data_IF_540954254067
#
_entry.id   IF_540954254067
#
_cell.length_a   1.000
_cell.length_b   1.000
_cell.length_c   1.000
_cell.angle_alpha   90.00
_cell.angle_beta   90.00
_cell.angle_gamma   90.00
#
_symmetry.space_group_name_H-M   'P 1'
#
loop_
_entity.id
_entity.type
_entity.pdbx_description
1 polymer ?
#
# COMPACT_ATOMS: atom_id res chain seq x y z
N UNK A 1 33.15 -13.74 11.73
CA UNK A 1 32.43 -14.02 10.72
C UNK A 1 31.18 -14.25 11.60
N UNK A 2 30.39 -12.99 10.56
CA UNK A 2 29.21 -12.80 11.49
C UNK A 2 27.95 -13.52 10.21
N UNK A 3 27.71 -14.59 10.52
CA UNK A 3 27.00 -15.94 9.61
C UNK A 3 25.44 -14.83 10.31
N UNK A 4 24.87 -13.77 9.13
CA UNK A 4 23.37 -13.56 9.42
C UNK A 4 23.04 -14.62 8.63
N UNK A 5 22.23 -15.82 9.18
CA UNK A 5 21.65 -16.64 8.48
C UNK A 5 20.18 -16.32 8.64
N UNK A 6 19.65 -14.96 7.67
CA UNK A 6 18.29 -14.68 7.17
C UNK A 6 17.72 -15.86 6.67
N UNK A 7 17.12 -16.76 7.04
CA UNK A 7 16.38 -17.76 6.63
C UNK A 7 15.17 -17.10 5.64
N UNK A 8 14.90 -15.77 6.12
CA UNK A 8 13.25 -14.96 5.42
C UNK A 8 14.27 -14.69 3.58
N UNK A 9 13.17 -14.59 3.12
CA UNK A 9 12.87 -14.24 1.61
C UNK A 9 13.16 -12.54 1.43
N UNK A 10 12.90 -11.97 2.65
CA UNK A 10 12.99 -10.25 2.39
C UNK A 10 13.81 -9.58 3.65
N UNK A 11 14.09 -8.33 3.76
CA UNK A 11 14.91 -8.08 4.19
C UNK A 11 13.66 -6.72 5.32
N UNK A 12 12.76 -6.14 4.33
CA UNK A 12 12.04 -5.48 5.35
C UNK A 12 10.93 -5.42 4.69
N UNK A 13 10.06 -4.40 5.15
CA UNK A 13 8.18 -4.37 4.09
C UNK A 13 7.98 -2.81 3.52
N UNK A 14 8.05 -2.50 2.34
CA UNK A 14 7.24 -1.35 2.18
C UNK A 14 6.05 -1.58 1.97
N UNK A 15 5.46 -0.60 2.98
CA UNK A 15 3.90 -0.69 3.14
C UNK A 15 3.54 0.76 2.14
N UNK A 16 2.96 0.74 1.00
CA UNK A 16 2.57 1.18 0.20
C UNK A 16 0.99 1.57 0.20
N UNK A 17 0.58 3.15 0.16
CA UNK A 17 -0.66 3.12 -0.22
C UNK A 17 -0.84 4.08 -1.43
N UNK A 18 -1.83 4.34 -1.97
CA UNK A 18 -2.15 4.88 -3.08
C UNK A 18 -3.30 6.28 -2.28
N UNK A 19 -3.28 7.18 -3.42
CA UNK A 19 -4.21 8.30 -4.10
C UNK A 19 -4.85 7.72 -4.48
N UNK A 20 -6.29 7.34 -4.63
CA UNK A 20 -7.88 7.04 -5.53
C UNK A 20 -7.62 7.75 -6.81
N UNK A 21 -7.67 9.26 -6.53
CA UNK A 21 -8.14 10.38 -8.09
C UNK A 21 -6.92 10.20 -8.85
N UNK A 22 -5.62 9.87 -8.73
CA UNK A 22 -5.02 9.97 -9.48
C UNK A 22 -4.43 8.18 -9.60
N UNK A 23 -4.66 7.52 -9.27
CA UNK A 23 -5.29 5.84 -9.60
C UNK A 23 -6.23 5.44 -10.61
N UNK A 24 -7.32 6.39 -10.14
CA UNK A 24 -8.21 6.27 -11.43
C UNK A 24 -8.29 6.97 -12.75
N UNK A 25 -7.60 8.04 -12.45
CA UNK A 25 -7.77 8.86 -13.42
C UNK A 25 -7.01 8.35 -14.68
N UNK A 26 -5.57 7.64 -14.11
CA UNK A 26 -4.79 6.89 -15.08
C UNK A 26 -4.92 5.11 -15.22
N UNK A 27 -6.08 4.81 -14.66
CA UNK A 27 -6.65 3.39 -15.06
C UNK A 27 -7.22 3.83 -16.24
N UNK A 28 -6.81 2.23 -16.80
CA UNK A 28 -7.65 2.16 -18.29
C UNK A 28 -9.09 1.12 -17.83
N UNK A 29 -9.68 1.17 -16.94
CA UNK A 29 -10.42 0.28 -16.40
C UNK A 29 -11.96 1.59 -16.74
N UNK A 30 -13.06 0.89 -16.82
CA UNK A 30 -14.54 2.07 -17.33
C UNK A 30 -14.81 3.04 -16.09
N UNK A 31 -14.33 4.19 -16.18
CA UNK A 31 -14.97 4.68 -15.10
C UNK A 31 -16.11 4.78 -13.90
N UNK A 32 -17.31 4.20 -14.69
CA UNK A 32 -18.44 3.56 -13.79
C UNK A 32 -18.09 2.81 -12.44
N UNK A 33 -16.61 1.74 -12.55
CA UNK A 33 -16.10 0.99 -11.44
C UNK A 33 -15.47 1.88 -10.67
N UNK A 34 -14.66 3.18 -11.01
CA UNK A 34 -13.95 3.59 -10.09
C UNK A 34 -14.38 4.04 -8.88
N UNK A 35 -13.79 4.15 -7.58
CA UNK A 35 -14.12 4.22 -6.14
C UNK A 35 -13.00 5.86 -6.24
N UNK A 36 -14.58 6.85 -6.68
CA UNK A 36 -13.57 8.15 -6.01
C UNK A 36 -13.16 8.27 -4.88
N UNK A 37 -12.35 7.85 -3.82
CA UNK A 37 -12.23 8.12 -2.11
C UNK A 37 -11.28 9.25 -2.57
N UNK A 38 -11.68 10.36 -0.90
CA UNK A 38 -10.45 11.58 -0.88
C UNK A 38 -9.35 11.25 -0.11
N UNK A 39 -8.92 10.15 0.10
CA UNK A 39 -7.99 9.76 1.10
C UNK A 39 -7.15 8.54 0.68
N UNK A 40 -5.71 8.63 1.02
CA UNK A 40 -4.93 7.35 0.75
C UNK A 40 -5.50 6.18 1.01
N UNK A 41 -5.37 5.39 0.51
CA UNK A 41 -6.35 3.35 0.63
C UNK A 41 -4.64 2.64 0.68
N UNK A 42 -4.53 1.45 0.80
CA UNK A 42 -3.52 0.63 1.31
C UNK A 42 -3.39 0.28 -0.27
N UNK A 43 -2.34 0.11 -0.84
CA UNK A 43 -2.32 -0.70 -2.02
C UNK A 43 -1.64 -1.97 -2.38
N UNK A 44 -0.35 -2.01 -1.11
CA UNK A 44 -0.32 -3.36 -0.22
C UNK A 44 1.31 -3.28 0.60
N UNK A 45 1.50 -4.29 0.86
CA UNK A 45 2.76 -4.29 2.03
C UNK A 45 3.40 -5.23 1.26
N UNK A 46 4.65 -5.04 0.74
CA UNK A 46 5.64 -5.63 -0.09
C UNK A 46 6.66 -6.12 0.77
N UNK A 47 7.25 -7.54 0.99
CA UNK A 47 8.27 -8.26 1.17
C UNK A 47 9.26 -7.65 0.35
N UNK A 48 10.87 -6.77 0.90
CA UNK A 48 11.24 -6.15 0.01
C UNK A 48 13.26 -6.31 0.35
N UNK A 49 14.05 -6.24 -0.33
CA UNK A 49 15.61 -6.76 -0.04
C UNK A 49 16.14 -5.38 -0.73
N UNK A 50 17.18 -5.10 0.04
CA UNK A 50 18.47 -4.05 -0.54
C UNK A 50 19.16 -4.34 -1.83
N UNK A 51 19.35 -6.24 -2.27
CA UNK A 51 19.72 -6.62 -3.10
C UNK A 51 18.70 -7.11 -4.28
N UNK A 52 19.11 -7.50 -5.90
CA UNK A 52 18.64 -8.51 -6.25
C UNK A 52 17.51 -9.88 -6.04
N UNK A 53 16.44 -10.13 -5.79
CA UNK A 53 15.16 -9.99 -6.24
C UNK A 53 15.14 -8.43 -5.34
N UNK A 54 15.17 -7.27 -5.31
CA UNK A 54 14.86 -5.81 -4.52
C UNK A 54 13.68 -5.97 -3.93
N UNK A 55 12.09 -6.66 -4.75
CA UNK A 55 11.15 -6.96 -4.31
C UNK A 55 10.53 -8.24 -4.68
N UNK A 56 10.88 -9.31 -3.63
CA UNK A 56 10.69 -10.52 -4.08
C UNK A 56 8.99 -10.99 -4.81
N UNK A 57 8.51 -11.60 -5.57
CA UNK A 57 7.38 -11.85 -6.11
C UNK A 57 7.07 -12.63 -6.47
N UNK A 58 5.53 -13.55 -6.05
CA UNK A 58 5.35 -14.72 -6.93
C UNK A 58 6.25 -16.06 -5.96
N UNK A 59 6.26 -15.78 -4.56
CA UNK A 59 7.01 -17.11 -3.94
C UNK A 59 6.07 -18.07 -3.58
N UNK A 60 6.56 -19.44 -3.62
CA UNK A 60 5.93 -20.35 -3.29
C UNK A 60 5.25 -20.26 -1.68
N UNK A 61 4.19 -20.39 -1.82
CA UNK A 61 2.91 -20.59 -0.35
C UNK A 61 2.03 -20.41 -0.76
N UNK A 62 0.61 -20.46 0.87
CA UNK A 62 -0.92 -20.77 0.85
C UNK A 62 -1.35 -20.16 -0.45
N UNK A 63 -2.07 -20.64 -1.27
CA UNK A 63 -2.76 -19.42 -2.21
C UNK A 63 -3.75 -18.94 -1.22
N UNK A 64 -4.23 -17.91 -1.23
CA UNK A 64 -5.35 -16.94 -1.16
C UNK A 64 -6.48 -17.42 -0.54
N UNK A 65 -7.06 -17.41 0.46
CA UNK A 65 -8.32 -18.00 1.32
C UNK A 65 -9.46 -17.02 1.80
N UNK A 66 -10.49 -17.36 1.69
CA UNK A 66 -11.09 -15.80 2.26
C UNK A 66 -11.40 -15.81 3.53
N UNK A 67 -11.26 -14.02 4.01
CA UNK A 67 -11.11 -13.27 4.90
C UNK A 67 -12.07 -13.84 6.10
N UNK A 68 -11.91 -13.44 7.60
CA UNK A 68 -12.79 -13.61 8.32
C UNK A 68 -13.73 -12.17 7.99
N UNK A 69 -14.98 -12.47 8.38
CA UNK A 69 -16.18 -11.12 8.02
C UNK A 69 -15.36 -9.81 8.71
N UNK A 70 -14.95 -9.84 10.10
CA UNK A 70 -14.88 -8.80 10.87
C UNK A 70 -13.42 -8.24 9.91
N UNK A 71 -12.76 -8.84 9.32
CA UNK A 71 -11.24 -8.54 8.49
C UNK A 71 -11.64 -7.44 7.26
N UNK A 72 -12.91 -8.50 6.50
CA UNK A 72 -13.32 -8.07 5.08
C UNK A 72 -13.86 -6.93 5.26
N UNK A 73 -14.36 -5.91 6.58
CA UNK A 73 -15.30 -4.92 7.05
C UNK A 73 -14.16 -3.66 7.30
N UNK A 74 -13.11 -3.98 7.78
CA UNK A 74 -11.48 -3.28 8.07
C UNK A 74 -11.07 -2.96 6.45
N UNK A 75 -10.79 -4.10 5.52
CA UNK A 75 -9.99 -4.08 4.58
C UNK A 75 -10.60 -3.00 3.36
N UNK A 76 -12.34 -3.61 3.41
CA UNK A 76 -13.53 -2.52 2.63
C UNK A 76 -13.19 -0.96 2.78
N UNK A 77 -13.05 -0.38 4.10
CA UNK A 77 -12.46 1.09 4.04
C UNK A 77 -11.02 1.14 3.95
N UNK A 78 -10.11 0.42 3.85
CA UNK A 78 -8.45 1.00 4.44
C UNK A 78 -8.03 0.59 3.09
N UNK A 79 -8.45 -1.04 2.15
CA UNK A 79 -8.04 -1.44 0.93
C UNK A 79 -8.68 -1.72 0.10
N UNK A 80 -9.80 -0.60 -0.55
CA UNK A 80 -10.25 -1.23 -1.13
C UNK A 80 -9.42 -1.56 -3.03
N UNK A 81 -10.42 -2.32 -4.00
CA UNK A 81 -9.95 -1.49 -5.28
C UNK A 81 -10.87 -0.72 -5.88
N UNK A 82 -9.72 0.48 -6.08
CA UNK A 82 -10.25 1.62 -6.98
C UNK A 82 -10.38 1.75 -8.23
N UNK A 83 -10.14 0.43 -8.88
CA UNK A 83 -10.05 0.73 -10.35
C UNK A 83 -11.31 0.08 -10.68
N UNK A 84 -11.48 -1.14 -10.60
CA UNK A 84 -12.40 -2.15 -10.78
C UNK A 84 -13.58 -2.77 -9.75
N UNK A 85 -13.42 -2.08 -8.68
CA UNK A 85 -14.24 -2.08 -7.34
C UNK A 85 -14.27 -3.88 -6.96
N UNK A 86 -13.35 -4.56 -7.34
CA UNK A 86 -13.52 -6.31 -6.80
C UNK A 86 -12.28 -6.12 -5.53
N UNK A 87 -12.75 -5.96 -4.91
CA UNK A 87 -11.59 -5.81 -3.55
C UNK A 87 -11.37 -7.52 -3.35
N UNK A 88 -12.29 -8.16 -3.14
CA UNK A 88 -11.33 -9.55 -3.06
C UNK A 88 -10.41 -10.13 -3.87
N UNK A 89 -10.72 -9.78 -5.27
CA UNK A 89 -10.01 -10.20 -6.13
C UNK A 89 -8.66 -9.49 -6.07
N UNK A 90 -8.86 -8.13 -5.81
CA UNK A 90 -7.30 -7.46 -5.66
C UNK A 90 -6.71 -7.85 -4.32
N UNK A 91 -7.03 -8.15 -3.16
CA UNK A 91 -6.54 -8.82 -2.06
C UNK A 91 -5.71 -10.15 -2.32
N UNK A 92 -6.39 -10.96 -2.84
CA UNK A 92 -6.13 -12.11 -3.89
C UNK A 92 -4.68 -12.10 -4.56
N UNK A 93 -4.73 -11.00 -5.31
CA UNK A 93 -3.57 -10.58 -6.29
C UNK A 93 -2.12 -10.26 -5.39
N UNK A 94 -3.07 -9.83 -4.12
CA UNK A 94 -1.48 -8.86 -3.02
C UNK A 94 -0.91 -10.14 -2.64
N UNK A 95 -2.20 -10.69 -1.99
CA UNK A 95 -1.86 -11.84 -1.28
C UNK A 95 -0.52 -12.68 -1.99
N UNK A 96 -1.37 -13.62 -3.31
CA UNK A 96 -0.56 -14.35 -4.06
C UNK A 96 0.93 -13.65 -4.67
N UNK A 97 0.67 -12.77 -5.16
CA UNK A 97 2.16 -12.02 -5.60
C UNK A 97 3.19 -11.38 -4.38
N UNK A 98 2.59 -10.51 -3.26
CA UNK A 98 3.62 -10.83 -2.84
C UNK A 98 3.41 -10.59 -1.04
N UNK A 99 2.22 -11.14 -0.33
CA UNK A 99 2.19 -11.58 0.64
C UNK A 99 2.77 -13.64 1.37
N UNK A 100 2.92 -13.94 0.40
CA UNK A 100 3.57 -15.58 -0.27
C UNK A 100 4.76 -15.02 0.36
N UNK A 101 5.05 -14.40 -0.06
CA UNK A 101 6.78 -13.63 -0.14
C UNK A 101 7.46 -13.56 1.78
N UNK A 102 6.28 -13.15 2.43
CA UNK A 102 6.83 -13.14 3.85
C UNK A 102 6.06 -13.95 4.89
N UNK A 103 5.77 -15.34 4.41
CA UNK A 103 4.47 -16.38 4.79
C UNK A 103 5.14 -16.76 5.76
N UNK A 104 6.38 -17.40 6.03
CA UNK A 104 7.10 -18.13 7.17
C UNK A 104 6.95 -16.76 8.43
N UNK A 105 6.74 -15.69 8.64
CA UNK A 105 6.59 -14.55 9.49
C UNK A 105 5.02 -13.94 9.47
N UNK A 106 4.54 -14.08 8.28
CA UNK A 106 3.05 -13.16 8.40
C UNK A 106 2.16 -14.53 7.69
N UNK A 107 1.47 -15.10 8.43
CA UNK A 107 0.45 -15.82 7.65
C UNK A 107 -0.49 -15.21 7.09
N UNK A 108 -1.16 -15.15 6.21
CA UNK A 108 -2.63 -14.57 5.65
C UNK A 108 -3.14 -13.37 6.20
N UNK A 109 -3.56 -14.24 7.49
CA UNK A 109 -4.05 -13.23 8.31
C UNK A 109 -3.83 -12.22 8.84
N UNK A 110 -2.26 -12.17 9.64
CA UNK A 110 -1.44 -11.56 10.17
C UNK A 110 -1.32 -10.54 9.29
N UNK A 111 -0.59 -10.58 7.82
CA UNK A 111 -0.60 -9.76 6.73
C UNK A 111 -1.75 -8.61 6.49
N UNK A 112 -3.28 -9.21 6.10
CA UNK A 112 -3.78 -8.25 6.26
C UNK A 112 -4.04 -7.48 7.91
N UNK A 113 -3.91 -7.74 8.53
CA UNK A 113 -4.31 -7.25 9.64
C UNK A 113 -3.14 -6.62 10.30
N UNK A 114 -2.10 -6.62 9.61
CA UNK A 114 -1.06 -5.43 10.19
C UNK A 114 -1.16 -4.67 8.81
N UNK A 115 -1.47 -4.85 7.80
CA UNK A 115 -1.88 -3.93 6.30
C UNK A 115 -2.38 -2.73 7.58
N UNK A 116 -3.71 -2.74 7.77
CA UNK A 116 -4.82 -2.91 8.34
C UNK A 116 -4.24 -1.74 9.70
N UNK A 117 -3.19 -2.45 10.56
CA UNK A 117 -2.99 -1.73 11.56
C UNK A 117 -1.97 -0.37 11.01
N UNK A 118 -1.23 -1.17 10.14
CA UNK A 118 -0.46 -0.06 9.53
C UNK A 118 -1.26 1.52 8.85
N UNK A 119 -2.06 0.99 8.07
CA UNK A 119 -2.80 2.09 7.60
C UNK A 119 -3.26 2.80 8.73
N UNK A 120 -4.22 2.48 9.48
CA UNK A 120 -5.10 3.31 10.91
C UNK A 120 -4.10 4.23 11.37
N UNK A 121 -2.44 3.60 11.83
CA UNK A 121 -1.78 4.26 12.27
C UNK A 121 -0.71 5.38 11.64
N UNK A 122 -0.66 4.91 10.23
CA UNK A 122 -0.27 5.96 9.40
C UNK A 122 -0.81 7.21 8.65
N UNK A 123 -1.99 7.41 9.20
CA UNK A 123 -3.16 8.49 8.10
C UNK A 123 -2.23 9.43 7.17
N UNK A 124 -2.04 9.27 6.28
CA UNK A 124 -0.96 10.00 5.51
C UNK A 124 -1.67 11.66 4.80
N UNK A 125 -3.41 11.31 4.64
CA UNK A 125 -4.38 12.16 4.35
C UNK A 125 -4.68 13.37 5.40
N UNK A 126 -4.52 12.81 6.65
CA UNK A 126 -4.59 13.58 7.68
C UNK A 126 -3.20 14.26 8.11
N UNK A 127 -2.01 13.52 7.75
CA UNK A 127 -1.07 13.99 8.03
C UNK A 127 -0.43 15.25 7.30
N UNK A 128 -0.78 14.95 5.95
CA UNK A 128 -0.86 16.22 5.02
C UNK A 128 -1.61 17.33 5.56
N UNK A 129 -3.36 17.17 5.70
CA UNK A 129 -3.77 18.16 5.93
C UNK A 129 -3.57 18.74 7.35
N UNK A 130 -3.18 18.39 8.22
CA UNK A 130 -2.30 18.96 9.29
C UNK A 130 -1.58 19.94 8.98
N UNK A 131 -0.53 20.09 7.81
CA UNK A 131 0.36 20.75 6.90
C UNK A 131 -0.24 21.57 6.40
N UNK A 132 -1.32 21.43 6.07
CA UNK A 132 -2.20 22.62 5.36
C UNK A 132 -1.71 21.75 3.87
N UNK A 133 -1.33 20.93 3.30
CA UNK A 133 -1.31 20.35 2.33
C UNK A 133 -2.52 19.40 1.72
N UNK A 134 -3.47 19.63 1.16
CA UNK A 134 -4.65 19.56 0.66
C UNK A 134 -4.86 19.43 -1.07
N UNK A 135 -5.28 18.74 -1.29
CA UNK A 135 -5.31 17.97 -2.71
C UNK A 135 -6.25 19.62 -3.40
N UNK A 136 -5.15 20.22 -4.61
CA UNK A 136 -6.04 21.06 -5.48
C UNK A 136 -5.46 20.75 -6.93
N UNK A 137 -6.60 21.20 -7.39
CA UNK A 137 -6.61 21.71 -9.17
C UNK A 137 -5.18 22.58 -9.79
N UNK A 138 -5.42 23.59 -9.40
CA UNK A 138 -4.36 24.95 -9.25
C UNK A 138 -3.24 24.99 -8.34
N UNK A 139 -3.26 24.43 -7.34
CA UNK A 139 -1.90 25.10 -6.26
C UNK A 139 -0.54 23.87 -6.56
N UNK A 140 0.26 23.96 -6.57
CA UNK A 140 1.49 22.87 -6.37
C UNK A 140 1.61 23.04 -5.02
N UNK A 141 2.75 21.83 -4.54
CA UNK A 141 3.36 21.31 -3.88
C UNK A 141 4.84 20.76 -3.67
N UNK A 142 6.09 21.50 -3.26
CA UNK A 142 6.99 21.00 -3.47
C UNK A 142 6.93 19.41 -2.60
N UNK A 143 8.20 18.85 -3.49
CA UNK A 143 8.46 17.73 -2.85
C UNK A 143 8.88 17.21 -1.55
N UNK A 144 9.64 18.45 -1.05
CA UNK A 144 10.30 18.53 0.04
C UNK A 144 9.17 18.39 1.10
N UNK A 145 8.38 19.10 0.42
CA UNK A 145 6.97 19.68 2.20
C UNK A 145 6.06 18.36 2.24
N UNK A 146 5.82 18.34 1.10
CA UNK A 146 5.30 16.84 1.20
C UNK A 146 5.97 15.61 2.21
N UNK A 147 7.19 15.19 1.85
CA UNK A 147 8.28 14.27 2.47
C UNK A 147 8.78 14.45 3.50
N UNK A 148 8.64 15.89 3.61
CA UNK A 148 8.91 16.44 5.23
C UNK A 148 7.95 16.54 6.29
N UNK A 149 6.72 16.51 5.57
CA UNK A 149 5.41 16.30 6.48
C UNK A 149 4.88 15.34 7.07
N UNK A 150 5.22 13.88 6.22
CA UNK A 150 5.16 12.52 6.82
C UNK A 150 6.23 11.90 7.36
N UNK A 151 7.41 12.61 6.87
CA UNK A 151 8.48 12.02 7.73
C UNK A 151 8.46 13.03 9.14
N UNK A 152 8.43 14.01 9.65
CA UNK A 152 7.38 14.59 10.83
C UNK A 152 6.47 13.86 11.69
N UNK A 153 6.00 13.37 11.27
CA UNK A 153 5.09 12.43 11.52
C UNK A 153 5.34 11.16 11.97
N UNK A 154 5.94 10.65 10.85
CA UNK A 154 5.99 8.81 11.09
C UNK A 154 7.93 8.36 11.74
N UNK A 155 8.32 9.67 11.91
CA UNK A 155 9.72 9.47 11.60
C UNK A 155 10.59 8.65 11.00
N UNK A 156 10.09 8.85 10.02
CA UNK A 156 10.43 7.66 8.65
C UNK A 156 10.47 8.36 7.66
N UNK A 157 11.58 8.43 6.07
CA UNK A 157 11.61 9.13 5.35
C UNK A 157 10.78 8.44 4.20
N UNK A 158 9.43 8.63 3.87
CA UNK A 158 8.68 8.36 2.66
C UNK A 158 9.20 8.40 1.27
N UNK A 159 9.32 7.69 0.51
CA UNK A 159 9.38 7.54 -0.61
C UNK A 159 8.07 7.68 -1.61
N UNK A 160 8.41 8.95 -2.52
CA UNK A 160 7.03 9.31 -2.96
C UNK A 160 6.96 8.55 -4.05
N UNK A 161 5.88 8.68 -5.42
CA UNK A 161 5.95 7.95 -6.34
C UNK A 161 4.82 8.89 -7.04
N UNK A 162 5.92 9.63 -7.86
CA UNK A 162 4.43 10.63 -8.69
C UNK A 162 4.23 9.40 -10.30
N UNK A 163 3.20 10.15 -11.11
CA UNK A 163 2.91 9.88 -12.40
C UNK A 163 2.41 11.27 -12.72
N UNK A 164 2.96 11.09 -14.17
CA UNK A 164 2.69 12.41 -15.23
C UNK A 164 0.99 12.51 -15.91
N UNK A 165 0.66 13.55 -15.79
CA UNK A 165 -0.56 13.60 -16.42
C UNK A 165 0.17 13.04 -17.66
N UNK A 166 -1.46 12.43 -18.35
CA UNK A 166 -1.61 11.86 -19.74
C UNK A 166 -2.42 13.43 -20.00
N UNK A 167 -1.83 14.64 -20.97
CA UNK A 167 -2.88 15.54 -21.35
C UNK A 167 -2.46 14.47 -22.46
#
# INVERSE_FOLDING_TARGET
LCFIMSTGSHVYFQFVQQWPPTTCRLSSKPRYKHRPLQNFTIHGLWPSNYSNPTKPSNCNGSQFKILPPQLISKLKISWPDVESGNDTRFWEGEWNKHGTCSEQTLNQLQYFEQSYSMWKSYNITEILKNASIIPSATQTWKYSDIVSAIKTATKRTPLLRCKWDKN
#
